data_IF_693654947198
#
_entry.id   IF_693654947198
#
_cell.length_a   1.000
_cell.length_b   1.000
_cell.length_c   1.000
_cell.angle_alpha   90.00
_cell.angle_beta   90.00
_cell.angle_gamma   90.00
#
_symmetry.space_group_name_H-M   'P 1'
#
loop_
_entity.id
_entity.type
_entity.pdbx_description
1 polymer ?
#
# COMPACT_ATOMS: atom_id res chain seq x y z
N UNK A 1 -13.45 21.51 12.09
CA UNK A 1 -12.57 21.92 11.60
C UNK A 1 -11.23 22.55 11.77
N UNK A 2 -10.48 21.41 12.02
CA UNK A 2 -8.95 21.75 13.00
C UNK A 2 -7.79 20.72 12.15
N UNK A 3 -8.49 20.07 11.72
CA UNK A 3 -7.50 18.68 11.29
C UNK A 3 -7.23 18.77 9.54
N UNK A 4 -8.27 19.31 8.92
CA UNK A 4 -7.63 19.56 7.30
C UNK A 4 -6.90 21.48 7.54
N UNK A 5 -7.12 22.00 8.35
CA UNK A 5 -6.52 23.62 8.01
C UNK A 5 -4.74 23.05 8.00
N UNK A 6 -4.40 21.97 9.10
CA UNK A 6 -3.26 22.01 9.07
C UNK A 6 -2.66 20.77 8.39
N UNK A 7 -2.98 20.24 6.94
CA UNK A 7 -2.37 20.07 5.91
C UNK A 7 -2.39 20.52 4.77
N UNK A 8 -3.17 21.84 4.85
CA UNK A 8 -3.03 23.05 4.06
C UNK A 8 -1.88 24.10 4.43
N UNK A 9 -1.56 23.89 5.74
CA UNK A 9 -0.53 24.71 6.51
C UNK A 9 0.64 24.38 6.15
N UNK A 10 1.34 25.65 5.65
CA UNK A 10 2.91 25.11 4.66
C UNK A 10 2.46 24.88 3.33
N UNK A 11 1.78 25.08 2.49
CA UNK A 11 2.23 24.64 1.39
C UNK A 11 2.02 22.83 1.08
N UNK A 12 1.37 22.01 1.77
CA UNK A 12 1.10 20.78 1.40
C UNK A 12 2.64 20.06 2.24
N UNK A 13 3.43 20.05 2.60
CA UNK A 13 4.58 19.88 3.09
C UNK A 13 4.60 18.59 3.69
N UNK A 14 3.31 18.11 4.36
CA UNK A 14 2.74 17.03 4.96
C UNK A 14 3.09 16.01 4.21
N UNK A 15 1.93 15.99 2.96
CA UNK A 15 2.26 15.38 2.05
C UNK A 15 2.76 15.16 1.22
N UNK A 16 4.03 16.18 0.64
CA UNK A 16 5.00 15.90 0.16
C UNK A 16 6.30 15.30 0.91
N UNK A 17 6.13 15.12 2.23
CA UNK A 17 6.83 14.12 2.93
C UNK A 17 6.69 12.96 3.45
N UNK A 18 5.18 12.84 2.99
CA UNK A 18 4.39 11.29 2.72
C UNK A 18 4.83 10.68 1.67
N UNK A 19 4.64 11.64 0.43
CA UNK A 19 5.35 11.13 -1.06
C UNK A 19 6.49 10.77 -1.31
N UNK A 20 7.29 11.42 -0.50
CA UNK A 20 9.14 10.96 -0.42
C UNK A 20 9.21 10.04 0.33
N UNK A 21 8.55 9.50 1.71
CA UNK A 21 9.16 8.48 2.60
C UNK A 21 8.21 7.32 1.44
N UNK A 22 6.92 7.62 0.65
CA UNK A 22 6.54 6.26 -0.14
C UNK A 22 7.48 5.93 -0.67
N UNK A 23 8.43 7.25 -1.96
CA UNK A 23 9.07 6.68 -2.60
C UNK A 23 10.55 6.18 -2.25
N UNK A 24 10.56 6.52 -1.05
CA UNK A 24 12.29 5.63 -0.91
C UNK A 24 11.41 4.33 -0.09
N UNK A 25 10.41 3.99 0.52
CA UNK A 25 9.98 2.92 0.50
C UNK A 25 9.88 1.87 -0.34
N UNK A 26 9.47 2.50 -2.01
CA UNK A 26 9.15 1.78 -3.16
C UNK A 26 10.37 1.55 -3.11
N UNK A 27 11.18 2.19 -3.30
CA UNK A 27 12.41 2.02 -3.69
C UNK A 27 13.81 0.58 -2.86
N UNK A 28 12.95 0.78 -1.75
CA UNK A 28 13.62 -0.07 -1.19
C UNK A 28 12.90 -1.74 -1.25
N UNK A 29 11.70 -1.26 -1.88
CA UNK A 29 10.81 -2.59 -2.54
C UNK A 29 11.24 -2.79 -3.41
N UNK A 30 11.73 -2.47 -4.49
CA UNK A 30 12.00 -2.75 -5.99
C UNK A 30 13.25 -3.68 -5.72
N UNK A 31 14.51 -3.30 -4.86
CA UNK A 31 15.35 -4.16 -4.50
C UNK A 31 15.04 -5.25 -3.73
N UNK A 32 14.47 -5.67 -2.99
CA UNK A 32 13.82 -7.09 -2.82
C UNK A 32 12.91 -7.89 -3.62
N UNK A 33 12.43 -7.03 -4.64
CA UNK A 33 11.21 -7.89 -5.58
C UNK A 33 12.36 -7.81 -6.58
N UNK A 34 13.28 -7.83 -7.08
CA UNK A 34 14.60 -7.85 -7.88
C UNK A 34 15.04 -9.20 -7.21
N UNK A 35 15.69 -8.91 -6.19
CA UNK A 35 16.34 -10.39 -5.58
C UNK A 35 15.16 -11.57 -5.76
N UNK A 36 14.05 -11.41 -5.24
CA UNK A 36 12.87 -12.65 -5.31
C UNK A 36 12.70 -12.71 -6.85
N UNK A 37 12.52 -11.90 -7.32
CA UNK A 37 12.81 -12.67 -8.82
C UNK A 37 13.48 -13.30 -9.26
N UNK A 38 15.47 -13.05 -9.30
CA UNK A 38 16.72 -13.64 -9.22
C UNK A 38 16.08 -15.12 -8.90
N UNK A 39 15.66 -15.22 -7.71
CA UNK A 39 15.73 -16.46 -7.18
C UNK A 39 14.72 -17.61 -7.46
N UNK A 40 13.60 -16.71 -7.78
CA UNK A 40 12.68 -17.59 -8.36
C UNK A 40 12.94 -18.00 -9.45
N UNK A 41 13.82 -17.02 -10.51
CA UNK A 41 14.65 -17.15 -11.83
C UNK A 41 15.35 -18.76 -11.91
N UNK A 42 16.43 -18.63 -10.58
CA UNK A 42 17.21 -19.88 -10.41
C UNK A 42 16.53 -21.45 -9.98
N UNK A 43 15.37 -21.47 -9.39
CA UNK A 43 14.65 -22.08 -8.74
C UNK A 43 14.26 -23.04 -9.55
N UNK A 44 13.57 -21.92 -10.88
CA UNK A 44 12.79 -22.46 -12.09
C UNK A 44 13.68 -23.01 -13.04
N UNK A 45 14.87 -22.42 -13.14
CA UNK A 45 15.98 -22.94 -13.87
C UNK A 45 16.71 -24.40 -13.72
N UNK A 46 16.68 -24.53 -12.14
CA UNK A 46 16.85 -26.16 -11.35
C UNK A 46 15.76 -27.28 -11.85
N UNK A 47 14.60 -26.42 -11.77
CA UNK A 47 13.55 -27.48 -11.88
C UNK A 47 12.39 -27.51 -11.15
N UNK A 48 12.79 -26.46 -9.84
CA UNK A 48 12.01 -26.66 -8.85
C UNK A 48 11.29 -26.02 -9.26
N UNK A 49 10.08 -26.54 -8.42
CA UNK A 49 8.49 -25.74 -8.12
C UNK A 49 8.08 -25.01 -7.04
N UNK A 50 8.11 -23.57 -7.64
CA UNK A 50 7.55 -22.66 -6.70
C UNK A 50 5.97 -22.73 -5.67
N UNK A 51 6.18 -23.19 -4.38
CA UNK A 51 4.77 -23.79 -4.04
C UNK A 51 4.42 -22.55 -3.40
N UNK A 52 3.15 -22.95 -2.25
CA UNK A 52 2.76 -22.21 -1.77
C UNK A 52 3.90 -21.31 -0.09
N UNK A 53 4.59 -22.10 0.27
CA UNK A 53 5.51 -22.13 1.10
C UNK A 53 6.91 -20.87 0.78
N UNK A 54 7.25 -20.98 -0.54
CA UNK A 54 8.08 -19.93 -1.24
C UNK A 54 7.28 -18.36 -1.51
N UNK A 55 5.70 -18.83 -1.42
CA UNK A 55 5.28 -17.61 -1.55
C UNK A 55 5.10 -16.79 -0.52
N UNK A 56 4.68 -17.51 0.97
CA UNK A 56 4.85 -17.29 2.50
C UNK A 56 6.18 -15.93 2.19
N UNK A 57 7.14 -17.24 2.15
CA UNK A 57 8.40 -16.87 2.52
C UNK A 57 9.24 -15.46 1.74
N UNK A 58 8.66 -15.66 0.53
CA UNK A 58 8.54 -14.34 -0.39
C UNK A 58 8.17 -12.82 0.34
N UNK A 59 6.46 -13.02 0.75
CA UNK A 59 5.41 -12.06 1.53
C UNK A 59 6.33 -11.73 2.64
N UNK A 60 6.76 -12.72 3.16
CA UNK A 60 7.53 -12.39 4.71
C UNK A 60 8.86 -11.07 4.53
N UNK A 61 9.64 -11.39 3.49
CA UNK A 61 10.59 -10.74 2.79
C UNK A 61 10.20 -9.29 2.27
N UNK A 62 8.83 -9.43 1.59
CA UNK A 62 8.53 -7.97 1.26
C UNK A 62 8.06 -7.41 2.17
N UNK A 63 7.15 -7.69 3.42
CA UNK A 63 7.28 -6.91 4.68
C UNK A 63 8.07 -6.37 5.80
N UNK A 64 9.49 -7.02 5.43
CA UNK A 64 11.08 -7.15 6.26
C UNK A 64 11.06 -5.70 5.24
N UNK A 65 11.32 -5.68 3.77
CA UNK A 65 11.76 -4.82 2.73
C UNK A 65 10.78 -3.71 3.41
N UNK A 66 9.60 -3.66 3.74
CA UNK A 66 8.64 -2.47 3.91
C UNK A 66 7.11 -2.31 3.66
N UNK A 67 6.81 -3.35 2.93
CA UNK A 67 5.78 -3.54 2.00
C UNK A 67 4.76 -2.96 2.93
N UNK A 68 4.75 -3.40 4.12
CA UNK A 68 3.45 -2.78 5.46
C UNK A 68 3.49 -1.42 5.26
N UNK A 69 4.78 -0.43 5.45
CA UNK A 69 5.08 0.65 5.22
C UNK A 69 4.39 1.55 4.21
N UNK A 70 4.78 1.04 2.99
CA UNK A 70 3.91 1.09 1.58
C UNK A 70 2.60 1.18 1.70
N UNK A 71 1.93 0.06 1.97
CA UNK A 71 0.72 -0.51 2.26
C UNK A 71 -0.27 0.92 3.16
N UNK A 72 0.44 0.98 3.95
CA UNK A 72 0.11 2.00 5.25
C UNK A 72 0.13 3.26 4.92
N UNK A 73 1.13 3.78 4.38
CA UNK A 73 1.33 5.10 3.59
C UNK A 73 0.01 5.51 2.35
N UNK A 74 -0.31 4.78 1.57
CA UNK A 74 -0.95 4.39 0.34
C UNK A 74 -2.37 4.67 0.74
N UNK A 75 -2.49 3.99 2.05
CA UNK A 75 -3.97 4.37 2.68
C UNK A 75 -4.09 5.86 3.38
N UNK A 76 -3.34 5.96 3.81
CA UNK A 76 -3.32 7.49 3.88
C UNK A 76 -3.32 8.49 3.17
N UNK A 77 -2.66 8.33 2.04
CA UNK A 77 -2.76 8.69 1.12
C UNK A 77 -3.90 9.06 0.05
N UNK A 78 -4.98 7.72 0.15
CA UNK A 78 -6.20 8.16 -0.24
C UNK A 78 -7.14 8.62 0.74
N UNK A 79 -6.67 8.42 1.90
CA UNK A 79 -7.84 8.99 3.00
C UNK A 79 -8.47 10.68 2.89
N UNK A 80 -6.73 11.08 2.90
CA UNK A 80 -6.59 12.63 2.65
C UNK A 80 -6.46 13.22 0.90
N UNK A 81 -6.37 12.75 0.04
CA UNK A 81 -7.14 12.82 -1.03
C UNK A 81 -8.72 12.72 -1.39
N UNK A 82 -9.33 11.45 -0.75
CA UNK A 82 -10.76 11.40 -0.24
C UNK A 82 -11.70 12.76 0.23
N UNK A 83 -10.59 13.46 1.37
CA UNK A 83 -11.76 14.66 2.30
C UNK A 83 -11.16 15.82 1.10
N UNK A 84 -10.48 16.00 0.73
CA UNK A 84 -9.77 17.26 0.37
C UNK A 84 -9.43 17.12 -1.67
N UNK A 85 -10.07 17.80 -2.00
CA UNK A 85 -9.98 17.56 -3.76
C UNK A 85 -8.83 18.90 -4.05
N UNK A 86 -7.93 19.46 -3.17
CA UNK A 86 -7.12 20.62 -3.18
C UNK A 86 -5.90 19.67 -3.27
N UNK A 87 -5.85 18.60 -1.91
CA UNK A 87 -4.69 17.82 -1.70
C UNK A 87 -4.48 16.58 -2.76
N UNK A 88 -6.10 16.10 -3.44
CA UNK A 88 -5.90 15.13 -4.33
C UNK A 88 -5.20 15.57 -5.46
N UNK A 89 -5.24 17.15 -6.01
CA UNK A 89 -4.58 17.42 -7.28
C UNK A 89 -2.70 17.56 -6.94
N UNK A 90 -2.68 17.91 -5.72
CA UNK A 90 -1.06 17.87 -5.47
C UNK A 90 -1.06 16.29 -5.89
N UNK A 91 -1.29 15.94 -4.65
CA UNK A 91 -0.71 14.34 -5.05
C UNK A 91 -0.49 13.86 -6.34
N UNK A 92 -1.83 13.95 -7.15
CA UNK A 92 -1.29 13.38 -8.58
C UNK A 92 -0.38 14.37 -9.73
N UNK A 93 -0.44 15.56 -9.36
CA UNK A 93 0.88 16.77 -9.79
C UNK A 93 2.38 15.97 -9.31
N UNK A 94 2.66 15.57 -8.05
CA UNK A 94 3.19 15.04 -7.54
C UNK A 94 3.99 13.84 -8.22
N UNK A 95 2.94 12.62 -8.39
CA UNK A 95 2.90 11.62 -8.76
C UNK A 95 3.19 11.65 -10.20
N UNK A 96 2.44 12.98 -11.14
CA UNK A 96 3.11 12.52 -12.42
C UNK A 96 4.43 12.93 -12.82
N UNK A 97 5.07 13.87 -11.96
CA UNK A 97 6.14 14.44 -11.92
C UNK A 97 7.68 13.11 -12.11
N UNK A 98 6.59 12.04 -11.48
CA UNK A 98 8.22 10.75 -11.25
C UNK A 98 6.99 9.08 -12.46
N UNK A 99 6.15 9.74 -13.28
CA UNK A 99 5.61 9.07 -14.11
C UNK A 99 4.68 7.93 -13.43
N UNK A 100 4.25 8.52 -12.42
CA UNK A 100 3.12 7.75 -11.65
C UNK A 100 2.12 8.25 -11.22
N UNK A 101 0.78 7.64 -11.24
CA UNK A 101 -0.71 7.79 -10.94
C UNK A 101 -0.99 7.63 -9.87
N UNK A 102 -2.05 7.93 -9.46
CA UNK A 102 -3.23 7.37 -8.07
C UNK A 102 -3.41 5.75 -8.48
N UNK A 103 -3.34 5.07 -9.71
CA UNK A 103 -3.55 3.80 -9.83
C UNK A 103 -2.58 3.29 -9.27
N UNK A 104 -0.83 3.33 -9.06
CA UNK A 104 0.34 2.72 -8.43
C UNK A 104 -0.32 2.38 -6.87
N UNK A 105 -0.96 3.97 -6.48
CA UNK A 105 -1.76 4.12 -5.26
C UNK A 105 -3.10 2.96 -4.64
N UNK A 106 -3.92 2.71 -6.09
CA UNK A 106 -5.10 1.82 -5.81
C UNK A 106 -4.27 0.23 -6.01
N UNK A 107 -3.21 0.20 -6.90
CA UNK A 107 -2.77 -1.43 -6.60
C UNK A 107 -1.98 -2.10 -5.34
N UNK A 108 -1.14 -0.69 -4.65
CA UNK A 108 -0.98 -1.34 -3.66
C UNK A 108 -2.22 -1.61 -2.50
N UNK A 109 -3.08 -0.83 -2.55
CA UNK A 109 -4.37 -0.87 -1.50
C UNK A 109 -5.55 -2.02 -2.12
N UNK A 110 -5.20 -2.55 -3.09
CA UNK A 110 -5.70 -3.76 -3.94
C UNK A 110 -4.80 -5.08 -3.13
N UNK A 111 -3.52 -4.70 -3.47
CA UNK A 111 -3.18 -5.68 -2.53
C UNK A 111 -3.01 -5.71 -1.29
N UNK A 112 -3.21 -5.04 -0.37
CA UNK A 112 -3.35 -4.54 1.06
C UNK A 112 -4.64 -5.11 1.27
N UNK A 113 -5.74 -5.03 0.30
CA UNK A 113 -7.08 -5.66 0.81
C UNK A 113 -6.95 -7.00 0.45
N UNK A 114 -6.16 -7.76 -0.53
CA UNK A 114 -6.06 -9.29 -0.49
C UNK A 114 -5.78 -10.07 0.54
N UNK A 115 -4.65 -9.51 1.20
CA UNK A 115 -3.95 -10.02 2.76
C UNK A 115 -4.46 -9.69 3.85
N UNK A 116 -5.50 -8.84 4.20
CA UNK A 116 -5.92 -8.35 5.19
C UNK A 116 -6.85 -9.55 6.23
N UNK A 117 -7.16 -10.80 5.60
CA UNK A 117 -7.49 -11.60 5.76
C UNK A 117 -6.65 -13.12 6.12
N UNK A 118 -5.70 -13.55 5.86
CA UNK A 118 -4.50 -14.04 5.93
C UNK A 118 -4.37 -14.69 7.79
N UNK A 119 -4.99 -14.03 8.76
CA UNK A 119 -4.96 -14.16 10.18
C UNK A 119 -5.74 -14.30 11.48
N UNK A 120 -6.90 -15.11 10.90
CA UNK A 120 -8.16 -15.52 11.53
C UNK A 120 -7.77 -17.14 11.59
N UNK A 121 -6.49 -17.27 12.38
CA UNK A 121 -5.91 -18.38 12.80
C UNK A 121 -6.52 -19.02 14.27
N UNK A 122 -6.83 -18.13 15.12
CA UNK A 122 -6.53 -18.11 16.40
C UNK A 122 -7.76 -17.67 16.79
N UNK A 123 -8.17 -18.75 17.30
CA UNK A 123 -10.26 -19.21 17.72
C UNK A 123 -10.11 -18.17 19.03
N UNK A 124 -9.58 -17.74 20.16
CA UNK A 124 -9.74 -17.35 20.81
C UNK A 124 -9.88 -15.25 21.34
N UNK A 125 -9.59 -14.83 20.08
CA UNK A 125 -10.09 -13.44 20.20
C UNK A 125 -10.70 -12.93 18.84
N UNK A 126 -11.40 -13.73 18.37
CA UNK A 126 -12.27 -13.90 16.31
C UNK A 126 -12.91 -12.79 17.17
N UNK A 127 -13.76 -12.03 17.78
CA UNK A 127 -14.86 -10.61 18.10
C UNK A 127 -14.58 -9.69 17.25
N UNK A 128 -13.81 -8.95 18.22
CA UNK A 128 -13.40 -7.84 18.00
C UNK A 128 -11.99 -7.72 16.58
N UNK A 129 -11.41 -8.59 16.11
CA UNK A 129 -10.37 -8.51 15.56
C UNK A 129 -11.26 -8.65 13.87
N UNK A 130 -11.78 -9.82 13.82
CA UNK A 130 -12.61 -10.21 12.66
C UNK A 130 -13.36 -9.14 12.44
N UNK A 131 -13.73 -8.39 13.05
CA UNK A 131 -14.91 -7.01 12.97
C UNK A 131 -14.10 -5.97 12.42
N UNK A 132 -12.98 -5.77 12.97
CA UNK A 132 -12.16 -4.41 12.31
C UNK A 132 -11.33 -4.78 11.56
N UNK A 133 -10.69 -6.28 11.24
CA UNK A 133 -10.69 -6.16 9.72
C UNK A 133 -11.51 -6.22 8.80
N UNK A 134 -12.98 -7.10 8.74
CA UNK A 134 -13.80 -6.35 8.06
C UNK A 134 -14.02 -5.39 7.54
N UNK A 135 -14.37 -4.72 8.79
CA UNK A 135 -14.41 -2.95 8.64
C UNK A 135 -12.88 -2.23 7.89
N UNK A 136 -12.03 -2.43 8.10
CA UNK A 136 -10.98 -2.33 7.38
C UNK A 136 -10.79 -2.27 5.96
N UNK A 137 -11.23 -3.44 5.54
CA UNK A 137 -11.58 -4.20 4.07
C UNK A 137 -12.48 -3.23 3.44
N UNK A 138 -13.95 -3.23 3.79
CA UNK A 138 -15.25 -2.34 3.28
C UNK A 138 -14.47 -0.51 3.46
N UNK A 139 -13.72 0.18 4.13
CA UNK A 139 -12.68 1.53 4.31
C UNK A 139 -12.20 0.88 2.89
N UNK A 140 -11.10 0.72 2.74
CA UNK A 140 -10.08 -0.03 2.19
C UNK A 140 -10.99 0.03 0.24
N UNK A 141 -11.90 -0.76 0.28
CA UNK A 141 -12.95 -0.99 -0.94
C UNK A 141 -13.74 0.50 -1.80
N UNK A 142 -14.09 1.15 -0.35
CA UNK A 142 -14.68 2.51 -0.62
C UNK A 142 -13.64 2.87 -1.31
N UNK A 143 -12.21 3.46 -0.59
CA UNK A 143 -11.18 4.44 -0.91
C UNK A 143 -10.57 3.95 -2.20
N UNK A 144 -10.62 2.72 -2.63
CA UNK A 144 -10.10 2.17 -4.17
C UNK A 144 -11.23 2.60 -5.03
N UNK A 145 -12.43 2.32 -4.96
CA UNK A 145 -13.43 2.63 -6.15
C UNK A 145 -13.56 4.15 -6.26
N UNK A 146 -13.10 5.30 -4.73
CA UNK A 146 -12.79 6.32 -4.65
C UNK A 146 -11.84 6.97 -5.87
N UNK A 147 -10.68 6.23 -5.64
CA UNK A 147 -9.67 6.96 -6.48
C UNK A 147 -9.19 6.30 -7.90
N UNK A 148 -9.91 5.51 -8.03
CA UNK A 148 -10.39 5.08 -9.70
C UNK A 148 -11.33 5.69 -10.10
N UNK A 149 -12.27 6.22 -9.59
CA UNK A 149 -13.48 7.31 -10.13
C UNK A 149 -12.40 8.76 -10.15
N UNK A 150 -10.84 8.73 -9.78
CA UNK A 150 -10.65 10.44 -10.01
C UNK A 150 -9.49 9.79 -10.99
N UNK A 151 -8.99 8.90 -11.11
CA UNK A 151 -7.68 8.37 -12.02
C UNK A 151 -7.94 8.43 -13.61
#
# INVERSE_FOLDING_TARGET
>A
MRLLAKFVESDYAKVDKLLETRENTLNRLEFVDAEIEAEKKELLAEGSVIGSEDQDLFYLRRLDGGLFTLQTLDYMLAWIAMEDDGIRAHITQMLDRKNLSLKNVVETLRSYHGNINMDVSDESQRNDKVQAGVTQRAILENLIAYLEGCS
#
